data_IF_826560593212
#
_entry.id   IF_826560593212
#
_cell.length_a   1.000
_cell.length_b   1.000
_cell.length_c   1.000
_cell.angle_alpha   90.00
_cell.angle_beta   90.00
_cell.angle_gamma   90.00
#
_symmetry.space_group_name_H-M   'P 1'
#
loop_
_entity.id
_entity.type
_entity.pdbx_description
1 polymer ?
#
# COMPACT_ATOMS: atom_id res chain seq x y z
N UNK A 1 10.65 -13.53 11.22
CA UNK A 1 9.43 -14.08 10.54
C UNK A 1 9.32 -13.11 10.01
N UNK A 2 8.38 -12.71 8.62
CA UNK A 2 8.08 -11.86 7.96
C UNK A 2 6.58 -11.51 8.15
N UNK A 3 6.07 -10.19 9.26
CA UNK A 3 4.87 -10.11 8.63
C UNK A 3 4.37 -9.52 7.78
N UNK A 4 3.22 -9.76 6.99
CA UNK A 4 2.64 -9.36 5.46
C UNK A 4 1.20 -8.94 5.43
N UNK A 5 1.05 -7.56 5.76
CA UNK A 5 -0.68 -7.29 5.96
C UNK A 5 -0.75 -7.14 4.46
N UNK A 6 -1.89 -7.64 4.12
CA UNK A 6 -2.81 -7.68 3.16
C UNK A 6 -3.90 -6.57 2.74
N UNK A 7 -3.85 -5.56 1.98
CA UNK A 7 -4.73 -4.37 2.15
C UNK A 7 -5.55 -4.76 0.86
N UNK A 8 -7.10 -4.23 0.88
CA UNK A 8 -7.90 -4.19 -0.57
C UNK A 8 -7.10 -3.07 -1.60
N UNK A 9 -6.90 -3.42 -2.45
CA UNK A 9 -6.74 -2.17 -3.52
C UNK A 9 -7.49 -1.05 -3.05
N UNK A 10 -7.45 0.49 -3.61
CA UNK A 10 -8.31 1.74 -3.62
C UNK A 10 -9.47 1.43 -4.68
N UNK A 11 -10.64 1.68 -4.51
CA UNK A 11 -11.95 1.62 -5.24
C UNK A 11 -12.09 3.10 -5.93
N UNK A 12 -10.80 3.09 -7.04
CA UNK A 12 -10.82 4.63 -7.38
C UNK A 12 -10.35 4.15 -9.13
N UNK A 13 -10.89 5.05 -9.99
CA UNK A 13 -10.51 4.62 -11.09
C UNK A 13 -9.28 4.91 -11.38
N UNK A 14 -8.71 6.08 -10.80
CA UNK A 14 -7.43 6.66 -10.65
C UNK A 14 -5.79 5.62 -10.20
N UNK A 15 -6.69 4.46 -9.31
CA UNK A 15 -5.72 3.67 -8.65
C UNK A 15 -5.34 2.92 -10.33
N UNK A 16 -4.07 2.66 -10.13
CA UNK A 16 -3.14 1.75 -10.86
C UNK A 16 -2.01 1.18 -9.98
N UNK A 17 -1.85 -0.24 -10.05
CA UNK A 17 -1.33 -0.96 -8.74
C UNK A 17 0.33 -0.35 -9.16
N UNK A 18 1.14 -0.56 -11.28
CA UNK A 18 1.91 -0.08 -11.35
C UNK A 18 2.34 1.50 -10.99
N UNK A 19 1.83 2.11 -11.03
CA UNK A 19 1.85 3.51 -10.93
C UNK A 19 2.19 3.80 -9.38
N UNK A 20 1.30 3.19 -8.62
CA UNK A 20 1.03 3.03 -7.10
C UNK A 20 2.28 2.58 -6.29
N UNK A 21 2.80 1.34 -6.73
CA UNK A 21 4.35 1.26 -6.81
C UNK A 21 5.55 1.25 -7.19
N UNK A 22 5.40 2.15 -8.22
CA UNK A 22 6.71 2.92 -8.54
C UNK A 22 7.03 3.83 -7.72
N UNK A 23 5.55 4.94 -7.50
CA UNK A 23 5.32 5.92 -6.23
C UNK A 23 5.79 5.83 -5.21
N UNK A 24 5.26 4.84 -4.50
CA UNK A 24 5.70 4.36 -2.91
C UNK A 24 6.97 3.90 -3.20
N UNK A 25 8.02 3.14 -3.74
CA UNK A 25 9.02 3.09 -4.01
C UNK A 25 9.91 4.59 -4.64
N UNK A 26 10.03 5.40 -5.35
CA UNK A 26 10.14 6.31 -5.25
C UNK A 26 10.44 7.35 -3.84
N UNK A 27 9.62 7.27 -2.81
CA UNK A 27 9.00 7.08 -1.40
C UNK A 27 10.41 6.69 -0.23
N UNK A 28 10.87 5.34 -0.82
CA UNK A 28 12.11 4.70 0.00
C UNK A 28 11.32 3.71 0.62
N UNK A 29 10.09 3.11 0.03
CA UNK A 29 9.38 2.14 0.44
C UNK A 29 9.19 0.83 -0.78
N UNK A 30 9.54 -0.69 -0.25
CA UNK A 30 9.22 -1.67 -1.26
C UNK A 30 8.39 -2.45 -1.35
N UNK A 31 7.05 -2.27 -1.59
CA UNK A 31 5.74 -3.17 -1.66
C UNK A 31 6.42 -5.01 -1.87
N UNK A 32 5.76 -5.89 -1.17
CA UNK A 32 5.78 -7.19 -2.03
C UNK A 32 4.35 -7.41 -2.90
N UNK A 33 5.12 -7.73 -4.05
CA UNK A 33 4.01 -7.56 -5.17
C UNK A 33 3.41 -9.10 -5.31
N UNK A 34 2.22 -9.52 -4.74
CA UNK A 34 0.73 -10.41 -5.29
C UNK A 34 -0.43 -9.72 -5.24
N UNK A 35 -0.94 -10.74 -5.47
CA UNK A 35 -2.45 -10.24 -5.69
C UNK A 35 -3.37 -11.22 -5.65
N UNK A 36 -4.22 -11.51 -4.46
CA UNK A 36 -5.36 -12.52 -4.35
C UNK A 36 -5.77 -12.99 -5.56
N UNK A 37 -6.40 -13.77 -5.79
CA UNK A 37 -7.20 -14.47 -7.44
C UNK A 37 -8.17 -13.33 -7.38
N UNK A 38 -8.89 -13.75 -6.20
CA UNK A 38 -10.05 -13.17 -5.87
C UNK A 38 -10.43 -11.82 -5.99
N UNK A 39 -9.08 -10.85 -5.26
CA UNK A 39 -9.86 -9.28 -5.31
C UNK A 39 -8.80 -8.59 -5.20
N UNK A 40 -8.61 -7.23 -6.28
CA UNK A 40 -7.36 -6.41 -6.14
C UNK A 40 -6.66 -6.66 -4.89
N UNK A 41 -5.93 -6.60 -4.58
CA UNK A 41 -4.72 -6.72 -2.93
C UNK A 41 -3.54 -5.75 -3.07
N UNK A 42 -3.53 -4.98 -2.67
CA UNK A 42 -1.99 -4.94 -2.17
C UNK A 42 -1.30 -5.78 -0.88
N UNK A 43 -0.01 -6.33 -0.77
CA UNK A 43 1.00 -6.85 0.12
C UNK A 43 1.43 -6.31 1.02
N UNK A 44 2.24 -5.58 2.03
CA UNK A 44 2.98 -4.68 2.53
C UNK A 44 3.51 -5.72 3.45
N UNK A 45 5.05 -6.00 2.86
CA UNK A 45 6.12 -6.75 4.08
C UNK A 45 6.79 -5.93 4.92
N UNK A 46 6.49 -6.25 6.89
CA UNK A 46 6.90 -5.14 7.23
C UNK A 46 8.17 -6.47 8.10
N UNK A 47 8.95 -6.37 7.37
CA UNK A 47 10.24 -7.40 7.51
C UNK A 47 11.48 -6.50 7.90
N UNK A 48 12.25 -6.78 9.30
CA UNK A 48 13.63 -6.12 9.15
C UNK A 48 12.87 -5.43 10.75
N UNK A 49 14.36 -4.23 10.96
CA UNK A 49 13.99 -3.38 11.83
C UNK A 49 13.43 -2.07 11.66
N UNK A 50 12.31 -2.16 12.27
CA UNK A 50 12.10 -0.25 12.09
C UNK A 50 12.23 0.25 13.04
N UNK A 51 12.91 1.07 13.64
CA UNK A 51 12.49 1.97 14.33
C UNK A 51 11.30 2.41 14.51
N UNK A 52 10.91 3.73 15.63
CA UNK A 52 9.61 4.23 15.98
C UNK A 52 8.80 4.57 14.71
N UNK A 53 9.68 5.22 14.00
CA UNK A 53 9.36 5.82 13.12
C UNK A 53 8.67 5.29 11.54
N UNK A 54 9.30 4.08 11.38
CA UNK A 54 9.23 3.10 10.37
C UNK A 54 8.01 2.81 10.18
N UNK A 55 6.93 2.73 10.53
CA UNK A 55 5.76 2.27 10.19
C UNK A 55 4.69 3.43 10.07
N UNK A 56 4.78 4.53 10.70
CA UNK A 56 4.21 5.59 10.98
C UNK A 56 4.45 6.66 9.64
N UNK A 57 5.98 6.47 9.47
CA UNK A 57 6.46 6.89 7.92
C UNK A 57 6.08 5.90 6.63
N UNK A 58 6.23 5.06 6.36
CA UNK A 58 5.78 3.98 5.38
C UNK A 58 3.95 4.28 5.44
N UNK A 59 3.51 4.74 6.15
CA UNK A 59 2.13 4.74 5.89
C UNK A 59 1.54 6.15 5.34
N UNK A 60 2.74 7.34 5.90
CA UNK A 60 2.88 8.54 5.38
C UNK A 60 2.84 8.68 3.62
N UNK A 61 3.89 7.72 3.50
CA UNK A 61 4.43 7.69 2.17
C UNK A 61 3.25 7.28 1.18
N UNK A 62 2.48 6.00 1.77
CA UNK A 62 1.78 5.49 1.07
C UNK A 62 0.19 6.57 0.40
N UNK A 63 0.03 7.37 2.14
CA UNK A 63 -1.02 8.41 1.70
C UNK A 63 -0.55 9.70 0.85
N UNK A 64 0.78 9.86 0.88
CA UNK A 64 1.20 10.92 0.02
C UNK A 64 1.09 10.58 -1.41
N UNK A 65 1.27 9.45 -1.82
CA UNK A 65 1.40 8.72 -3.58
C UNK A 65 -0.32 8.70 -3.43
N UNK A 66 -1.17 8.04 -3.10
CA UNK A 66 -2.63 8.34 -2.61
C UNK A 66 -2.78 9.29 -3.54
N UNK A 67 -2.73 10.59 -2.60
CA UNK A 67 -3.11 11.96 -2.64
C UNK A 67 -2.54 12.13 -3.99
N UNK A 68 -1.01 12.35 -4.71
CA UNK A 68 -0.07 12.49 -6.05
C UNK A 68 -1.07 11.65 -6.94
N UNK A 69 -1.60 10.52 -6.94
CA UNK A 69 -2.52 9.94 -8.14
C UNK A 69 -3.52 10.64 -8.65
N UNK A 70 -4.09 11.24 -7.45
CA UNK A 70 -5.64 11.40 -7.50
C UNK A 70 -6.64 11.03 -6.78
N UNK A 71 -6.30 9.58 -6.07
CA UNK A 71 -7.25 8.81 -5.41
C UNK A 71 -7.77 9.38 -4.86
N UNK A 72 -9.03 9.48 -4.67
CA UNK A 72 -9.98 9.59 -3.41
C UNK A 72 -10.63 9.10 -2.39
N UNK A 73 -11.12 8.21 -3.24
CA UNK A 73 -11.86 6.57 -3.01
C UNK A 73 -10.68 5.56 -2.04
N UNK A 74 -10.43 5.27 -0.62
CA UNK A 74 -10.12 4.02 -0.65
C UNK A 74 -11.40 3.15 -0.30
N UNK A 75 -11.00 1.63 -0.72
CA UNK A 75 -12.05 0.88 -0.33
C UNK A 75 -12.12 0.66 1.23
N UNK A 76 -13.27 1.06 2.24
CA UNK A 76 -13.17 0.27 3.59
C UNK A 76 -14.84 -0.70 3.24
N UNK A 77 -14.04 -1.85 2.91
CA UNK A 77 -15.32 -2.85 3.42
C UNK A 77 -14.51 -3.43 4.55
N UNK A 78 -14.15 -3.38 5.71
CA UNK A 78 -13.86 -3.85 6.56
C UNK A 78 -14.48 -4.92 6.58
N UNK A 79 -13.95 -6.27 6.72
CA UNK A 79 -14.44 -6.78 6.95
C UNK A 79 -15.09 -7.29 8.49
N UNK A 80 -16.11 -7.93 8.19
CA UNK A 80 -17.22 -8.22 9.35
C UNK A 80 -16.54 -9.14 9.82
#
# INVERSE_FOLDING_TARGET
>A
MPIIVTFHAADDPNYDFKRFYQEVKMRGYVLYPGKLPAVDTVRVGCIGHFGEAGIPSAVGAIADTLKAMGVRRVSAEAAA
#
